data_IF_159437898174
#
_entry.id   IF_159437898174
#
_cell.length_a   1.000
_cell.length_b   1.000
_cell.length_c   1.000
_cell.angle_alpha   90.00
_cell.angle_beta   90.00
_cell.angle_gamma   90.00
#
_symmetry.space_group_name_H-M   'P 1'
#
loop_
_entity.id
_entity.type
_entity.pdbx_description
1 polymer ?
#
# COMPACT_ATOMS: atom_id res chain seq x y z
N UNK A 1 -22.32 -5.17 -12.48
CA UNK A 1 -22.99 -6.51 -12.38
C UNK A 1 -21.90 -7.87 -11.56
N UNK A 2 -22.36 -8.49 -10.36
CA UNK A 2 -21.73 -9.19 -9.86
C UNK A 2 -21.25 -10.59 -11.19
N UNK A 3 -20.05 -11.13 -10.88
CA UNK A 3 -19.78 -12.10 -11.97
C UNK A 3 -20.44 -13.62 -11.59
N UNK A 4 -20.82 -14.32 -12.31
CA UNK A 4 -21.56 -15.64 -11.99
C UNK A 4 -20.67 -16.63 -11.35
N UNK A 5 -19.40 -16.36 -10.72
CA UNK A 5 -18.78 -17.14 -9.54
C UNK A 5 -19.02 -16.05 -8.36
N UNK A 6 -19.06 -14.86 -8.64
CA UNK A 6 -19.17 -14.22 -7.06
C UNK A 6 -20.91 -14.39 -6.60
N UNK A 7 -21.65 -14.97 -7.34
CA UNK A 7 -22.99 -14.91 -7.22
C UNK A 7 -23.04 -16.54 -6.46
N UNK A 8 -22.51 -16.71 -6.86
CA UNK A 8 -22.46 -18.37 -6.64
C UNK A 8 -22.13 -18.51 -4.92
N UNK A 9 -20.70 -17.74 -4.94
CA UNK A 9 -20.17 -17.51 -3.63
C UNK A 9 -21.21 -16.99 -2.31
N UNK A 10 -21.82 -15.95 -3.32
CA UNK A 10 -22.64 -15.06 -1.76
C UNK A 10 -23.98 -16.12 -1.42
N UNK A 11 -24.40 -17.36 -2.45
CA UNK A 11 -25.36 -18.00 -2.15
C UNK A 11 -24.19 -19.08 -1.06
N UNK A 12 -23.44 -19.56 -1.45
CA UNK A 12 -22.38 -20.40 -0.87
C UNK A 12 -22.49 -19.61 0.93
N UNK A 13 -22.30 -17.99 0.85
CA UNK A 13 -22.10 -17.52 2.26
C UNK A 13 -23.28 -17.45 2.97
N UNK A 14 -24.29 -17.36 2.48
CA UNK A 14 -26.01 -17.33 2.60
C UNK A 14 -26.01 -18.87 3.19
N UNK A 15 -25.78 -19.71 2.82
CA UNK A 15 -26.31 -21.29 3.17
C UNK A 15 -25.50 -21.27 4.39
N UNK A 16 -23.94 -20.92 4.15
CA UNK A 16 -23.20 -21.25 5.37
C UNK A 16 -23.85 -20.29 6.69
N UNK A 17 -24.30 -18.96 6.45
CA UNK A 17 -24.95 -18.29 7.98
C UNK A 17 -25.98 -19.02 8.23
N UNK A 18 -26.64 -19.93 7.35
CA UNK A 18 -27.99 -20.68 8.07
C UNK A 18 -27.39 -22.15 8.52
N UNK A 19 -26.35 -22.39 8.07
CA UNK A 19 -25.70 -23.71 8.82
C UNK A 19 -25.89 -24.70 8.03
N UNK A 20 -26.53 -24.43 6.65
CA UNK A 20 -26.38 -25.72 5.75
C UNK A 20 -25.04 -25.81 5.23
N UNK A 21 -24.40 -26.58 5.41
CA UNK A 21 -22.89 -26.58 5.09
C UNK A 21 -22.38 -27.35 3.82
N UNK A 22 -23.52 -28.43 3.62
CA UNK A 22 -23.40 -28.50 2.10
C UNK A 22 -24.06 -28.15 1.33
N UNK A 23 -25.07 -27.21 1.11
CA UNK A 23 -25.13 -26.37 0.21
C UNK A 23 -23.90 -25.02 0.15
N UNK A 24 -23.87 -24.99 1.42
CA UNK A 24 -22.18 -24.02 1.35
C UNK A 24 -21.78 -24.97 0.86
N UNK A 25 -20.77 -25.88 0.41
CA UNK A 25 -19.91 -26.52 0.20
C UNK A 25 -20.23 -26.57 -1.57
N UNK A 26 -21.37 -26.94 -1.82
CA UNK A 26 -21.75 -27.14 -3.37
C UNK A 26 -21.63 -26.22 -4.22
N UNK A 27 -22.23 -24.49 -3.55
CA UNK A 27 -22.19 -23.10 -3.84
C UNK A 27 -20.67 -22.84 -4.32
N UNK A 28 -19.90 -23.01 -3.34
CA UNK A 28 -18.43 -22.44 -3.62
C UNK A 28 -17.67 -23.55 -4.23
N UNK A 29 -18.33 -24.83 -4.48
CA UNK A 29 -17.95 -26.13 -5.59
C UNK A 29 -18.13 -25.33 -7.30
N UNK A 30 -19.46 -24.72 -7.10
CA UNK A 30 -19.38 -24.65 -8.27
C UNK A 30 -19.12 -22.34 -8.67
N UNK A 31 -18.85 -21.67 -8.10
CA UNK A 31 -18.01 -20.81 -7.78
C UNK A 31 -16.14 -21.57 -8.09
N UNK A 32 -15.93 -22.02 -7.76
CA UNK A 32 -14.48 -22.74 -7.97
C UNK A 32 -14.61 -23.49 -9.38
N UNK A 33 -15.35 -23.68 -10.07
CA UNK A 33 -15.43 -24.29 -11.56
C UNK A 33 -15.85 -23.22 -12.29
N UNK A 34 -15.98 -22.07 -12.53
CA UNK A 34 -16.29 -20.56 -12.90
C UNK A 34 -15.33 -19.50 -12.73
N UNK A 35 -14.30 -19.78 -11.37
CA UNK A 35 -13.47 -18.98 -11.50
C UNK A 35 -12.36 -19.37 -11.07
N UNK A 36 -11.32 -20.52 -11.47
CA UNK A 36 -10.93 -21.69 -10.86
C UNK A 36 -9.20 -20.81 -9.76
N UNK A 37 -8.98 -19.66 -10.16
CA UNK A 37 -8.07 -18.74 -9.76
C UNK A 37 -7.87 -17.64 -8.55
N UNK A 38 -9.38 -17.88 -8.52
CA UNK A 38 -9.94 -16.61 -6.99
C UNK A 38 -9.77 -18.01 -5.73
N UNK A 39 -8.69 -17.50 -4.79
CA UNK A 39 -8.10 -17.82 -3.47
C UNK A 39 -9.72 -18.02 -2.38
N UNK A 40 -10.51 -16.72 -2.94
CA UNK A 40 -11.50 -17.16 -1.55
C UNK A 40 -12.93 -18.42 -2.11
N UNK A 41 -12.56 -18.67 -2.63
CA UNK A 41 -13.56 -19.93 -3.44
C UNK A 41 -13.24 -21.24 -2.85
N UNK A 42 -11.64 -21.79 -2.95
CA UNK A 42 -11.48 -22.57 -2.14
C UNK A 42 -11.57 -22.39 -0.20
N UNK A 43 -10.94 -21.64 -0.04
CA UNK A 43 -10.70 -20.71 1.36
C UNK A 43 -12.14 -20.96 1.70
N UNK A 44 -13.39 -20.19 0.66
CA UNK A 44 -14.67 -20.58 1.98
C UNK A 44 -15.18 -21.88 2.12
N UNK A 45 -14.60 -22.63 1.01
CA UNK A 45 -14.86 -24.67 0.82
C UNK A 45 -14.40 -24.99 2.41
N UNK A 46 -12.95 -24.71 2.39
CA UNK A 46 -12.48 -25.19 3.57
C UNK A 46 -12.84 -25.65 4.67
N UNK A 47 -13.78 -23.97 5.42
CA UNK A 47 -14.22 -23.93 6.26
C UNK A 47 -15.61 -24.79 6.19
N UNK A 48 -16.73 -24.82 5.14
CA UNK A 48 -17.38 -25.61 5.23
C UNK A 48 -17.43 -27.59 5.58
N UNK A 49 -16.10 -27.26 4.79
CA UNK A 49 -15.51 -28.86 4.96
C UNK A 49 -15.08 -29.15 6.44
N UNK A 50 -14.76 -27.89 7.47
CA UNK A 50 -14.37 -28.30 8.52
C UNK A 50 -15.57 -28.68 9.63
N UNK A 51 -16.90 -27.44 9.22
CA UNK A 51 -17.73 -27.57 10.05
C UNK A 51 -18.69 -29.06 9.60
N UNK A 52 -18.94 -29.74 8.59
CA UNK A 52 -18.92 -30.82 7.39
C UNK A 52 -17.80 -31.98 8.18
N UNK A 53 -17.13 -31.56 8.77
CA UNK A 53 -15.83 -33.10 9.42
C UNK A 53 -15.19 -33.47 8.16
N UNK A 54 -15.25 -33.05 6.96
CA UNK A 54 -14.60 -33.60 5.45
C UNK A 54 -13.41 -33.27 6.17
N UNK A 55 -12.35 -33.49 7.11
CA UNK A 55 -11.09 -32.53 7.13
C UNK A 55 -9.91 -33.05 6.18
N UNK A 56 -10.02 -33.98 5.39
CA UNK A 56 -9.42 -33.88 4.44
C UNK A 56 -9.42 -33.09 3.29
N UNK A 57 -10.24 -32.52 2.97
CA UNK A 57 -11.02 -31.82 2.03
C UNK A 57 -10.52 -30.50 2.52
N UNK A 58 -11.48 -30.31 3.79
CA UNK A 58 -10.40 -29.04 4.67
C UNK A 58 -8.74 -28.62 4.38
N UNK A 59 -8.41 -29.70 4.13
CA UNK A 59 -6.89 -29.32 4.25
C UNK A 59 -6.73 -29.39 2.81
N UNK A 60 -7.17 -29.99 1.69
CA UNK A 60 -6.91 -29.84 0.15
C UNK A 60 -6.83 -28.34 -0.05
N UNK A 61 -8.53 -27.95 0.48
CA UNK A 61 -8.98 -26.70 -0.07
C UNK A 61 -8.33 -25.41 0.58
N UNK A 62 -7.61 -25.42 1.88
CA UNK A 62 -6.62 -24.83 2.42
C UNK A 62 -5.40 -24.29 1.85
N UNK A 63 -5.13 -25.54 1.66
CA UNK A 63 -3.47 -25.61 0.39
C UNK A 63 -4.07 -25.02 -1.02
N UNK A 64 -4.87 -25.53 -1.26
CA UNK A 64 -5.31 -24.70 -2.75
C UNK A 64 -5.60 -23.16 -2.58
N UNK A 65 -6.02 -22.76 -1.50
CA UNK A 65 -6.27 -21.21 -1.17
C UNK A 65 -4.92 -20.50 -0.85
N UNK A 66 -4.00 -21.32 -0.49
CA UNK A 66 -2.43 -20.82 0.06
C UNK A 66 -1.60 -20.81 -1.53
N UNK A 67 -1.87 -21.94 -2.10
CA UNK A 67 -1.05 -22.07 -3.25
C UNK A 67 -1.38 -20.83 -4.54
N UNK A 68 -3.06 -20.40 -4.11
CA UNK A 68 -3.31 -19.41 -4.94
C UNK A 68 -3.40 -17.82 -4.14
N UNK A 69 -2.96 -18.07 -2.90
CA UNK A 69 -2.59 -16.46 -2.33
C UNK A 69 -1.92 -17.18 -0.93
N UNK A 70 -0.44 -16.80 -1.63
CA UNK A 70 0.65 -16.97 -0.34
C UNK A 70 0.64 -16.25 0.95
N UNK A 71 -0.10 -16.92 1.82
CA UNK A 71 -0.12 -15.50 3.28
C UNK A 71 -1.07 -15.31 3.74
N UNK A 72 -2.66 -16.26 3.03
CA UNK A 72 -3.75 -16.31 3.42
C UNK A 72 -4.04 -16.79 4.46
N UNK A 73 -4.03 -15.99 6.13
CA UNK A 73 -3.96 -16.18 7.56
C UNK A 73 -4.52 -17.42 7.73
N UNK A 74 -6.20 -16.84 7.28
CA UNK A 74 -7.48 -17.82 7.42
C UNK A 74 -7.20 -19.60 6.81
N UNK A 75 -6.54 -19.61 5.48
CA UNK A 75 -5.72 -20.73 5.19
C UNK A 75 -5.19 -21.79 6.11
N UNK A 76 -4.14 -20.87 6.92
CA UNK A 76 -2.92 -21.46 7.78
C UNK A 76 -3.83 -22.43 8.53
N UNK A 77 -5.08 -21.30 9.49
CA UNK A 77 -5.49 -21.25 10.17
C UNK A 77 -6.55 -23.02 10.00
N UNK A 78 -7.27 -22.71 8.78
CA UNK A 78 -8.52 -23.81 8.65
C UNK A 78 -7.31 -25.59 8.23
N UNK A 79 -6.19 -25.17 7.90
CA UNK A 79 -5.57 -26.13 7.23
C UNK A 79 -4.74 -26.59 8.34
N UNK A 80 -4.25 -26.17 9.40
CA UNK A 80 -3.80 -26.79 10.49
C UNK A 80 -4.77 -27.20 11.90
N UNK A 81 -6.16 -26.67 11.53
CA UNK A 81 -6.99 -27.42 12.07
C UNK A 81 -7.52 -28.77 11.58
N UNK A 82 -8.26 -28.79 9.90
CA UNK A 82 -7.96 -30.09 9.25
C UNK A 82 -6.91 -31.00 9.99
N UNK A 83 -5.74 -30.76 9.79
CA UNK A 83 -4.30 -31.67 10.40
C UNK A 83 -5.12 -32.11 11.40
N UNK A 84 -4.60 -31.45 12.62
CA UNK A 84 -4.95 -31.72 13.68
C UNK A 84 -6.16 -33.05 14.20
N UNK A 85 -7.61 -32.33 13.78
CA UNK A 85 -8.19 -33.52 13.29
C UNK A 85 -7.90 -34.78 12.93
N UNK A 86 -7.00 -34.51 11.46
CA UNK A 86 -7.19 -35.97 10.96
C UNK A 86 -5.36 -36.52 11.93
N UNK A 87 -4.65 -35.92 12.38
CA UNK A 87 -3.57 -36.55 13.30
C UNK A 87 -4.04 -36.76 14.28
N UNK A 88 -5.24 -36.59 14.99
CA UNK A 88 -6.02 -36.94 16.35
C UNK A 88 -7.17 -38.71 16.03
N UNK A 89 -7.41 -38.52 14.82
CA UNK A 89 -7.72 -39.64 14.09
C UNK A 89 -6.92 -40.64 13.69
N UNK A 90 -5.16 -40.21 13.52
CA UNK A 90 -4.15 -41.29 13.12
C UNK A 90 -3.05 -42.15 13.98
N UNK A 91 -3.05 -40.81 15.09
CA UNK A 91 -2.42 -41.41 16.08
C UNK A 91 -0.82 -41.16 15.36
N UNK A 92 -0.17 -39.89 15.71
CA UNK A 92 1.56 -39.49 15.22
C UNK A 92 1.68 -38.67 14.55
N UNK A 93 2.12 -37.70 14.93
CA UNK A 93 3.52 -36.68 14.79
C UNK A 93 4.10 -36.10 13.19
N UNK A 94 3.99 -34.88 12.85
CA UNK A 94 5.63 -33.92 12.87
C UNK A 94 5.02 -32.31 12.28
N UNK A 95 4.17 -32.87 11.36
CA UNK A 95 3.47 -31.33 10.62
C UNK A 95 3.22 -30.23 11.22
N UNK A 96 2.63 -30.24 12.40
CA UNK A 96 2.16 -29.43 12.94
C UNK A 96 2.90 -28.39 13.48
N UNK A 97 4.28 -29.21 13.94
CA UNK A 97 5.16 -28.20 14.73
C UNK A 97 6.08 -27.12 13.93
N UNK A 98 6.10 -27.30 12.54
CA UNK A 98 6.88 -25.86 11.46
C UNK A 98 5.72 -25.14 11.79
N UNK A 99 3.99 -25.69 11.06
CA UNK A 99 3.03 -24.55 11.07
C UNK A 99 2.85 -24.20 12.45
N UNK A 100 2.65 -24.27 13.43
CA UNK A 100 2.29 -23.97 14.76
C UNK A 100 3.52 -22.91 15.27
N UNK A 101 4.65 -23.00 14.79
CA UNK A 101 5.90 -21.94 14.53
C UNK A 101 5.72 -21.19 13.37
N UNK A 102 4.96 -21.05 12.49
CA UNK A 102 5.01 -19.87 11.53
C UNK A 102 3.78 -19.34 11.90
N UNK A 103 3.00 -19.64 13.00
CA UNK A 103 1.91 -19.49 13.06
C UNK A 103 1.94 -18.20 14.27
N UNK A 104 2.86 -18.61 15.44
CA UNK A 104 3.55 -17.84 16.16
C UNK A 104 4.25 -16.84 16.12
N UNK A 105 4.73 -17.37 15.08
CA UNK A 105 5.62 -16.12 14.33
C UNK A 105 5.03 -14.83 13.79
N UNK A 106 4.24 -15.32 13.30
CA UNK A 106 2.92 -14.19 13.14
C UNK A 106 2.13 -13.78 13.86
N UNK A 107 1.65 -14.42 14.40
CA UNK A 107 1.11 -13.94 15.85
C UNK A 107 2.06 -13.24 16.85
N UNK A 108 3.37 -13.29 16.57
CA UNK A 108 4.37 -12.67 16.98
C UNK A 108 4.52 -11.43 16.14
N UNK A 109 5.01 -11.76 14.68
CA UNK A 109 4.69 -10.20 14.06
C UNK A 109 3.50 -9.65 13.65
N UNK A 110 2.31 -9.77 14.59
CA UNK A 110 1.05 -8.68 14.50
C UNK A 110 0.89 -8.34 16.00
N UNK A 111 1.62 -9.31 16.95
CA UNK A 111 1.46 -8.69 18.05
C UNK A 111 2.59 -7.87 18.46
N UNK A 112 3.34 -8.16 18.03
CA UNK A 112 5.03 -7.26 17.81
C UNK A 112 4.41 -5.71 16.91
N UNK A 113 4.13 -6.14 15.91
CA UNK A 113 3.33 -4.49 15.12
C UNK A 113 2.31 -3.87 15.92
N UNK A 114 1.77 -4.81 17.10
CA UNK A 114 0.97 -3.71 18.55
C UNK A 114 1.74 -3.26 19.15
N UNK A 115 2.75 -3.79 19.47
CA UNK A 115 4.02 -3.08 20.82
C UNK A 115 4.93 -2.36 20.23
N UNK A 116 4.83 -0.73 20.51
CA UNK A 116 5.59 0.39 20.53
C UNK A 116 7.24 -0.08 20.59
N UNK A 117 7.73 -1.06 20.83
CA UNK A 117 8.79 -0.92 21.18
C UNK A 117 10.08 -2.34 19.58
N UNK A 118 9.57 -2.46 18.88
CA UNK A 118 9.72 -3.50 17.45
C UNK A 118 9.99 -2.87 16.67
N UNK A 119 9.19 -2.33 15.51
CA UNK A 119 9.37 -1.60 14.34
C UNK A 119 10.35 -1.29 14.29
N UNK A 120 11.43 -1.19 14.45
CA UNK A 120 12.48 -0.79 14.35
C UNK A 120 13.10 0.81 13.89
N UNK A 121 11.92 1.48 14.85
CA UNK A 121 12.19 3.15 15.02
C UNK A 121 12.09 3.03 16.32
N UNK A 122 12.15 4.31 17.17
CA UNK A 122 11.89 5.72 18.03
C UNK A 122 11.37 6.41 17.82
N UNK A 123 10.55 7.24 18.66
CA UNK A 123 9.68 8.61 18.30
C UNK A 123 10.62 9.15 19.69
N UNK A 124 10.97 9.97 19.19
CA UNK A 124 12.39 10.87 19.94
C UNK A 124 11.58 12.39 19.91
N UNK A 125 12.35 13.25 21.09
CA UNK A 125 12.42 14.62 20.41
C UNK A 125 13.05 15.37 19.51
N UNK A 126 12.90 15.74 17.90
CA UNK A 126 13.42 16.26 17.00
C UNK A 126 13.24 17.85 17.38
N UNK A 127 13.70 18.28 18.75
CA UNK A 127 13.43 19.60 18.97
C UNK A 127 12.76 20.87 18.35
N UNK A 128 13.08 21.62 17.54
CA UNK A 128 11.87 22.47 16.56
C UNK A 128 10.80 22.10 16.17
N UNK A 129 10.85 20.63 15.46
CA UNK A 129 9.72 19.84 14.80
C UNK A 129 9.02 18.97 16.00
N UNK A 130 9.24 18.99 17.58
CA UNK A 130 8.42 18.45 18.46
C UNK A 130 8.94 17.01 18.06
N UNK A 131 7.93 15.58 18.40
CA UNK A 131 8.45 14.53 18.37
C UNK A 131 8.80 14.49 16.88
N UNK A 132 9.33 13.10 16.52
CA UNK A 132 9.91 12.93 15.17
C UNK A 132 9.99 10.86 15.64
N UNK A 133 9.78 10.06 14.18
CA UNK A 133 10.54 8.87 14.62
C UNK A 133 12.12 8.89 13.76
N UNK A 134 12.81 8.07 14.60
CA UNK A 134 14.11 7.65 14.30
C UNK A 134 14.50 6.52 14.22
N UNK A 135 15.51 6.15 12.97
CA UNK A 135 15.16 4.84 12.58
C UNK A 135 16.51 4.38 13.96
N UNK A 136 15.99 2.65 14.34
CA UNK A 136 16.92 2.37 15.49
C UNK A 136 17.68 0.86 14.80
N UNK A 137 17.34 0.81 13.69
CA UNK A 137 17.90 -0.14 12.87
C UNK A 137 18.01 0.29 11.25
N UNK A 138 18.72 -0.31 10.68
CA UNK A 138 18.74 0.11 8.72
C UNK A 138 17.45 -0.33 8.46
N UNK A 139 17.08 0.05 7.64
CA UNK A 139 16.04 -0.14 6.60
C UNK A 139 16.62 -0.53 5.31
N UNK A 140 15.94 -1.52 4.35
CA UNK A 140 16.03 -0.99 3.02
C UNK A 140 15.16 -0.91 1.93
N UNK A 141 14.79 -0.25 0.54
CA UNK A 141 13.55 0.51 0.16
C UNK A 141 12.70 -1.09 0.39
N UNK A 142 11.50 -0.67 0.43
CA UNK A 142 10.45 -1.75 0.26
C UNK A 142 10.21 -2.32 1.45
N UNK A 143 10.96 -2.13 2.61
CA UNK A 143 10.72 -2.87 4.01
C UNK A 143 9.16 -1.84 4.55
N UNK A 144 8.43 -2.40 5.25
CA UNK A 144 7.62 -2.19 6.11
C UNK A 144 7.60 -1.65 7.41
N UNK A 145 7.66 -0.04 7.88
CA UNK A 145 8.21 0.59 8.76
C UNK A 145 6.91 0.40 10.07
N UNK A 146 5.55 0.64 9.80
CA UNK A 146 4.79 1.06 10.17
C UNK A 146 3.80 -0.13 9.68
N UNK A 147 2.75 -0.36 10.42
CA UNK A 147 1.20 -0.75 9.76
C UNK A 147 0.63 -0.65 11.18
N UNK A 148 -0.23 0.36 11.06
CA UNK A 148 -1.32 0.93 12.45
C UNK A 148 -2.83 1.24 12.02
N UNK A 149 -3.44 0.53 13.09
CA UNK A 149 -5.05 0.36 12.72
C UNK A 149 -5.39 2.13 13.41
N UNK A 150 -6.02 2.91 12.73
CA UNK A 150 -6.50 4.23 13.18
C UNK A 150 -7.47 4.05 14.48
N UNK A 151 -7.63 4.94 15.34
CA UNK A 151 -8.20 5.55 16.56
C UNK A 151 -9.55 5.54 15.72
N UNK A 152 -9.74 6.39 14.68
CA UNK A 152 -11.10 5.77 14.33
C UNK A 152 -10.65 6.47 12.42
N UNK A 153 -11.86 6.29 11.48
CA UNK A 153 -12.23 6.35 10.45
C UNK A 153 -13.24 7.36 10.42
N UNK A 154 -12.97 8.65 10.10
CA UNK A 154 -14.31 9.83 10.27
C UNK A 154 -15.35 9.64 9.22
N UNK A 155 -16.18 9.33 9.56
CA UNK A 155 -17.63 9.64 8.31
C UNK A 155 -18.12 11.00 8.10
N UNK A 156 -18.34 11.35 9.63
CA UNK A 156 -19.47 12.90 9.66
C UNK A 156 -18.71 13.83 10.63
N UNK A 157 -18.71 13.50 11.61
CA UNK A 157 -18.60 14.41 12.79
C UNK A 157 -16.95 13.93 13.75
N UNK A 158 -16.56 14.67 14.03
CA UNK A 158 -14.94 14.78 14.79
C UNK A 158 -15.05 14.45 15.69
N UNK A 159 -16.20 15.48 16.82
CA UNK A 159 -16.42 15.81 17.80
C UNK A 159 -17.05 14.20 18.44
N UNK A 160 -18.02 13.75 18.00
CA UNK A 160 -18.82 12.58 18.29
C UNK A 160 -17.59 11.23 17.98
N UNK A 161 -16.87 11.29 16.68
CA UNK A 161 -15.96 10.24 16.53
C UNK A 161 -14.83 10.34 18.06
N UNK A 162 -14.12 11.50 18.77
CA UNK A 162 -13.52 11.60 19.69
C UNK A 162 -14.44 11.49 21.26
N UNK A 163 -15.43 11.15 21.19
CA UNK A 163 -16.91 10.60 22.34
C UNK A 163 -16.68 9.24 22.65
N UNK A 164 -16.88 8.78 21.37
CA UNK A 164 -16.67 7.48 20.97
C UNK A 164 -15.78 6.53 21.12
N UNK A 165 -14.58 7.47 21.86
CA UNK A 165 -13.25 6.38 21.74
C UNK A 165 -12.82 5.94 23.15
N UNK A 166 -12.41 4.71 23.45
CA UNK A 166 -11.90 4.23 24.82
C UNK A 166 -11.13 5.31 25.65
N UNK A 167 -11.32 5.31 27.08
CA UNK A 167 -10.21 6.27 27.93
C UNK A 167 -8.79 6.34 27.23
N UNK A 168 -8.00 5.25 27.34
CA UNK A 168 -7.02 5.01 26.69
C UNK A 168 -7.01 5.69 25.27
N UNK A 169 -7.54 5.44 24.11
CA UNK A 169 -7.63 6.27 22.81
C UNK A 169 -7.85 7.77 22.88
N UNK A 170 -9.05 7.75 24.01
CA UNK A 170 -8.91 9.63 24.29
C UNK A 170 -7.76 9.98 24.69
N UNK A 171 -6.92 9.13 25.90
CA UNK A 171 -5.64 9.86 25.74
C UNK A 171 -4.66 10.32 24.73
N UNK A 172 -4.47 8.91 24.33
CA UNK A 172 -3.63 9.34 23.02
C UNK A 172 -3.89 10.45 21.89
N UNK A 173 -5.52 10.38 21.54
CA UNK A 173 -5.86 11.38 21.04
C UNK A 173 -5.44 12.97 21.74
N UNK A 174 -5.43 13.00 22.88
CA UNK A 174 -5.10 14.62 23.20
C UNK A 174 -3.57 14.42 23.44
N UNK A 175 -2.81 13.44 23.60
CA UNK A 175 -0.78 13.47 23.23
C UNK A 175 -0.65 14.39 22.14
N UNK A 176 -1.49 14.03 21.03
CA UNK A 176 -1.55 14.94 19.77
C UNK A 176 -1.26 16.39 19.61
N UNK A 177 -0.18 16.49 18.81
CA UNK A 177 -0.12 17.90 18.15
C UNK A 177 -1.41 18.93 17.96
N UNK A 178 -1.77 19.72 18.77
CA UNK A 178 -2.89 20.55 18.90
C UNK A 178 -2.01 21.97 17.98
N UNK A 179 -2.23 21.82 16.49
CA UNK A 179 -2.01 22.87 15.49
C UNK A 179 -2.77 24.17 15.74
N UNK A 180 -3.49 24.26 16.92
CA UNK A 180 -4.86 25.81 17.15
C UNK A 180 -5.35 26.47 16.11
N UNK A 181 -5.61 25.75 15.37
CA UNK A 181 -6.04 26.20 13.88
C UNK A 181 -7.30 26.59 13.78
N UNK A 182 -8.38 26.30 15.18
CA UNK A 182 -9.36 27.37 15.32
C UNK A 182 -9.71 27.39 16.63
N UNK A 183 -11.36 27.44 17.26
CA UNK A 183 -11.25 27.78 18.98
C UNK A 183 -11.31 25.97 19.34
N UNK A 184 -11.66 24.93 18.67
CA UNK A 184 -11.96 23.60 18.80
C UNK A 184 -10.74 22.54 19.31
N UNK A 185 -10.07 22.71 20.53
CA UNK A 185 -8.59 21.69 20.41
C UNK A 185 -8.88 20.81 19.71
N UNK A 186 -10.13 20.14 19.74
CA UNK A 186 -10.20 18.72 19.33
C UNK A 186 -10.31 18.95 17.46
N UNK A 187 -11.38 19.87 16.89
CA UNK A 187 -10.77 20.08 15.53
C UNK A 187 -9.50 20.42 15.34
N UNK A 188 -8.87 21.09 16.00
CA UNK A 188 -7.52 21.36 15.65
C UNK A 188 -6.80 20.22 15.77
N UNK A 189 -6.65 19.33 16.66
CA UNK A 189 -5.72 18.51 16.95
C UNK A 189 -6.01 17.07 15.69
N UNK A 190 -7.52 17.32 15.55
CA UNK A 190 -7.91 16.19 13.87
C UNK A 190 -7.21 16.60 13.16
N UNK A 191 -7.25 18.05 12.66
CA UNK A 191 -7.08 18.78 11.27
C UNK A 191 -5.20 18.61 11.24
N UNK A 192 -4.49 18.87 12.54
CA UNK A 192 -3.19 18.54 12.12
C UNK A 192 -2.54 17.06 12.12
N UNK A 193 -3.22 16.19 12.40
CA UNK A 193 -2.74 14.75 12.66
C UNK A 193 -3.44 13.83 11.70
N UNK A 194 -4.54 14.09 11.42
CA UNK A 194 -4.98 13.04 10.39
C UNK A 194 -4.74 12.76 8.99
N UNK A 195 -5.09 11.57 8.48
CA UNK A 195 -4.95 11.04 7.01
C UNK A 195 -5.25 10.79 6.18
N UNK A 196 -5.56 11.22 5.07
CA UNK A 196 -6.62 10.77 3.89
C UNK A 196 -6.45 8.99 3.84
N UNK A 197 -7.85 8.69 3.37
CA UNK A 197 -7.51 7.29 2.88
C UNK A 197 -8.48 6.91 1.70
N UNK A 198 -8.89 8.04 0.90
CA UNK A 198 -8.95 7.40 -0.47
C UNK A 198 -11.11 7.58 -0.25
N UNK A 199 -11.50 8.03 -1.23
CA UNK A 199 -12.86 8.02 -1.21
C UNK A 199 -14.16 8.90 -0.01
N UNK A 200 -12.82 9.85 -0.27
CA UNK A 200 -13.07 11.24 1.03
C UNK A 200 -13.12 10.40 2.53
N UNK A 201 -12.43 9.45 2.53
CA UNK A 201 -12.64 8.99 4.24
C UNK A 201 -11.69 9.75 4.97
N UNK A 202 -11.25 9.74 5.69
CA UNK A 202 -10.34 10.61 6.85
C UNK A 202 -10.04 9.60 8.45
N UNK A 203 -8.39 9.44 8.44
CA UNK A 203 -8.21 8.26 9.70
C UNK A 203 -7.07 9.18 10.35
N UNK A 204 -7.16 9.11 12.02
CA UNK A 204 -6.30 9.27 12.26
C UNK A 204 -5.70 8.33 13.04
N UNK A 205 -4.24 7.93 13.00
CA UNK A 205 -3.38 7.07 13.54
C UNK A 205 -2.16 7.65 14.47
N UNK A 206 -2.12 7.17 15.68
CA UNK A 206 -1.39 8.43 16.58
C UNK A 206 0.13 8.43 16.43
N UNK A 207 0.71 7.17 16.00
CA UNK A 207 1.97 6.78 15.35
C UNK A 207 2.88 7.03 14.83
N UNK A 208 1.59 7.37 13.37
CA UNK A 208 2.02 7.50 12.35
C UNK A 208 1.88 9.28 11.91
N UNK A 209 1.14 9.61 13.05
CA UNK A 209 1.61 11.37 13.11
C UNK A 209 2.47 11.56 13.93
N UNK A 210 3.86 10.85 14.32
CA UNK A 210 5.02 11.06 14.80
C UNK A 210 6.10 11.43 13.55
N UNK A 211 5.72 10.92 12.44
CA UNK A 211 6.74 10.86 11.10
C UNK A 211 6.50 12.43 10.63
N UNK A 212 7.46 13.30 10.76
CA UNK A 212 7.95 14.27 10.09
C UNK A 212 7.59 14.79 8.85
N UNK A 213 7.76 15.62 8.29
CA UNK A 213 7.71 15.98 6.98
C UNK A 213 8.99 16.11 6.48
N UNK A 214 9.09 15.77 5.21
CA UNK A 214 10.08 16.20 4.24
C UNK A 214 9.68 16.57 2.95
N UNK A 215 10.18 17.35 1.70
CA UNK A 215 10.29 17.69 0.59
C UNK A 215 11.12 16.74 -0.46
N UNK A 216 11.66 15.58 0.32
CA UNK A 216 12.37 14.65 -0.52
C UNK A 216 12.14 13.32 0.50
N UNK A 217 11.18 12.78 0.99
CA UNK A 217 11.19 11.86 1.97
C UNK A 217 11.79 10.84 1.90
N UNK A 218 11.93 9.97 3.03
CA UNK A 218 12.83 8.60 2.88
C UNK A 218 11.25 7.69 3.19
N UNK A 219 10.34 7.93 3.36
CA UNK A 219 9.25 6.67 3.44
C UNK A 219 8.04 7.52 2.64
N UNK A 220 7.16 6.49 2.97
CA UNK A 220 5.47 6.91 2.03
C UNK A 220 4.77 6.10 2.82
N UNK A 221 3.55 7.15 3.32
CA UNK A 221 2.25 6.09 3.96
C UNK A 221 1.42 5.80 3.08
N UNK A 222 0.32 5.24 3.32
CA UNK A 222 -0.67 4.95 2.39
C UNK A 222 -1.68 4.20 3.23
N UNK A 223 -3.01 4.14 2.60
CA UNK A 223 -3.91 3.19 3.52
C UNK A 223 -4.36 2.15 2.94
N UNK A 224 -4.26 0.85 3.64
CA UNK A 224 -4.26 -0.07 2.94
C UNK A 224 -5.84 -0.85 3.35
N UNK A 225 -6.68 -0.21 2.50
CA UNK A 225 -8.41 -0.65 2.63
C UNK A 225 -8.68 -2.30 2.67
N UNK A 226 -8.09 -3.02 1.97
CA UNK A 226 -8.47 -4.24 2.97
C UNK A 226 -8.12 -4.92 4.46
N UNK A 227 -7.08 -4.28 5.08
CA UNK A 227 -6.23 -4.84 6.08
C UNK A 227 -7.36 -3.68 7.18
N UNK A 228 -7.30 -2.17 6.92
CA UNK A 228 -7.94 -1.65 7.60
C UNK A 228 -6.39 -0.82 8.22
N UNK A 229 -5.65 -0.95 8.18
CA UNK A 229 -4.55 -0.25 8.55
C UNK A 229 -3.99 0.75 7.66
N UNK A 230 -2.68 1.85 7.99
CA UNK A 230 -2.08 2.88 7.67
C UNK A 230 -0.98 2.24 7.73
N UNK A 231 -0.32 1.97 6.53
CA UNK A 231 1.13 1.25 6.47
C UNK A 231 2.43 2.46 5.79
N UNK A 232 3.37 2.78 6.51
CA UNK A 232 4.35 3.44 6.05
C UNK A 232 6.02 2.70 5.57
N UNK A 233 6.24 2.45 4.21
CA UNK A 233 7.14 1.75 3.44
C UNK A 233 8.18 2.70 3.23
N UNK A 234 9.49 2.42 3.32
CA UNK A 234 10.64 2.73 3.34
C UNK A 234 11.19 2.91 1.68
N UNK A 235 11.73 4.13 1.32
CA UNK A 235 11.49 4.42 0.12
C UNK A 235 13.09 4.43 -0.68
N UNK A 236 13.91 4.61 0.38
CA UNK A 236 15.14 4.83 0.09
C UNK A 236 16.09 3.73 1.25
N UNK A 237 17.32 3.20 1.14
CA UNK A 237 18.04 2.40 2.59
C UNK A 237 17.76 3.71 3.41
N UNK A 238 18.10 3.65 4.81
CA UNK A 238 17.30 4.80 5.61
C UNK A 238 18.79 4.12 6.74
N UNK A 239 19.43 4.90 7.56
CA UNK A 239 20.74 4.91 8.53
C UNK A 239 20.27 4.61 9.86
N UNK A 240 20.89 3.97 10.73
CA UNK A 240 20.21 3.94 12.26
C UNK A 240 20.66 5.53 12.59
N UNK A 241 19.76 5.94 13.53
CA UNK A 241 19.69 7.02 13.66
C UNK A 241 19.11 8.68 12.82
N UNK A 242 18.84 8.04 11.60
CA UNK A 242 18.21 8.99 10.49
C UNK A 242 17.03 9.58 10.86
N UNK A 243 16.38 10.25 10.65
CA UNK A 243 14.95 11.05 10.82
C UNK A 243 14.06 10.27 9.41
N UNK A 244 13.10 9.74 9.96
CA UNK A 244 11.92 8.73 8.71
C UNK A 244 10.80 10.20 8.95
N UNK A 245 11.01 10.31 7.59
CA UNK A 245 9.99 11.28 7.19
C UNK A 245 9.13 11.08 6.16
N UNK A 246 7.90 11.45 6.36
CA UNK A 246 7.16 11.68 5.07
C UNK A 246 6.65 12.54 4.08
N UNK A 247 5.75 13.09 2.98
CA UNK A 247 5.45 14.12 2.50
C UNK A 247 3.70 14.34 2.82
N UNK A 248 3.97 15.35 3.53
CA UNK A 248 2.29 16.02 3.99
C UNK A 248 1.78 16.49 2.86
N UNK A 249 2.52 17.40 1.81
CA UNK A 249 1.62 18.10 0.82
C UNK A 249 1.55 17.00 -0.25
N UNK A 250 0.81 15.87 -0.36
CA UNK A 250 1.06 14.89 -1.23
C UNK A 250 -0.61 15.16 -2.37
N UNK A 251 0.13 15.63 -3.09
CA UNK A 251 -0.89 16.32 -4.65
C UNK A 251 -0.07 15.75 -5.81
N UNK A 252 -0.56 15.57 -7.09
CA UNK A 252 -0.30 14.98 -8.37
C UNK A 252 0.94 15.79 -8.58
N UNK A 253 1.10 17.46 -8.22
CA UNK A 253 2.06 18.58 -8.56
C UNK A 253 2.98 18.45 -7.87
N UNK A 254 3.31 18.42 -6.36
CA UNK A 254 4.10 18.46 -5.26
C UNK A 254 5.34 18.30 -5.37
N UNK A 255 5.69 17.26 -5.94
CA UNK A 255 7.28 17.05 -6.21
C UNK A 255 7.33 17.59 -6.57
N UNK A 256 6.78 18.06 -8.53
CA UNK A 256 7.19 18.92 -9.36
C UNK A 256 7.36 20.22 -9.07
N UNK A 257 6.99 20.79 -7.81
CA UNK A 257 6.83 22.56 -7.57
C UNK A 257 8.16 22.81 -7.10
N UNK A 258 8.73 24.20 -7.43
CA UNK A 258 9.48 24.91 -6.81
C UNK A 258 9.36 24.96 -5.23
N UNK A 259 10.68 25.39 -4.40
CA UNK A 259 10.58 25.36 -3.37
C UNK A 259 10.11 26.84 -2.95
N UNK A 260 9.67 27.47 -3.09
CA UNK A 260 8.95 28.22 -2.58
C UNK A 260 7.25 28.33 -2.48
N UNK A 261 6.36 27.53 -3.73
CA UNK A 261 5.30 26.41 -3.86
C UNK A 261 5.15 26.03 -2.78
N UNK A 262 5.98 24.71 -2.45
CA UNK A 262 5.76 23.87 -0.92
C UNK A 262 6.00 24.47 0.33
N UNK A 263 6.93 25.66 0.41
CA UNK A 263 7.08 26.49 1.57
C UNK A 263 5.58 27.31 2.10
N UNK A 264 5.06 27.61 0.45
CA UNK A 264 3.76 28.16 0.70
C UNK A 264 2.58 27.53 1.11
N UNK A 265 2.73 26.07 0.58
CA UNK A 265 1.74 25.31 0.70
C UNK A 265 1.67 25.08 2.20
N UNK A 266 3.08 24.63 2.72
CA UNK A 266 3.15 23.94 3.83
C UNK A 266 2.62 24.99 5.17
N UNK A 267 3.41 26.51 4.80
CA UNK A 267 2.86 27.08 5.59
C UNK A 267 1.03 27.57 5.67
N UNK A 268 0.57 27.11 4.51
CA UNK A 268 -0.59 27.58 4.80
C UNK A 268 -1.35 26.41 5.13
N UNK A 269 -1.23 25.31 4.94
CA UNK A 269 -1.52 24.31 4.94
C UNK A 269 -1.03 23.37 6.75
N UNK A 270 -0.03 23.61 7.02
CA UNK A 270 0.51 22.93 8.18
C UNK A 270 0.97 23.93 9.36
N UNK A 271 1.23 25.10 8.56
CA UNK A 271 1.64 26.81 9.93
C UNK A 271 3.12 26.10 9.95
N UNK A 272 4.27 25.66 9.14
CA UNK A 272 5.31 25.64 9.50
C UNK A 272 6.24 26.20 8.08
N UNK A 273 7.52 26.25 8.32
CA UNK A 273 8.58 26.78 7.82
C UNK A 273 9.45 25.17 7.20
N UNK A 274 9.44 24.40 6.20
CA UNK A 274 10.10 23.20 5.81
C UNK A 274 11.76 23.48 5.99
N UNK A 275 12.30 22.70 7.00
CA UNK A 275 13.76 22.88 7.01
C UNK A 275 14.47 21.51 6.69
N UNK A 276 13.79 20.44 6.06
CA UNK A 276 14.13 19.42 5.21
C UNK A 276 15.88 19.94 3.98
N UNK A 277 16.39 18.69 3.57
CA UNK A 277 17.75 18.77 2.56
C UNK A 277 17.01 19.59 1.60
N UNK A 278 16.22 19.14 1.33
CA UNK A 278 15.45 19.85 -0.12
C UNK A 278 15.28 21.77 -0.19
N UNK A 279 15.06 21.71 0.91
CA UNK A 279 14.66 22.96 1.33
C UNK A 279 15.58 23.70 2.05
N UNK A 280 17.13 23.67 2.39
CA UNK A 280 17.55 24.14 2.79
C UNK A 280 19.28 23.85 2.07
N UNK A 281 19.05 23.49 1.07
CA UNK A 281 20.54 23.82 -0.49
C UNK A 281 20.83 25.14 -0.14
N UNK A 282 21.80 25.30 -0.63
CA UNK A 282 22.59 26.47 -1.05
C UNK A 282 21.90 27.28 -2.18
N UNK A 283 22.34 28.27 -2.81
CA UNK A 283 20.88 29.33 -3.32
C UNK A 283 21.31 28.65 -4.95
N UNK A 284 22.30 28.46 -5.23
CA UNK A 284 22.70 27.66 -6.48
C UNK A 284 22.31 26.22 -6.82
N UNK A 285 22.51 25.23 -5.69
CA UNK A 285 21.96 24.19 -5.63
C UNK A 285 20.41 24.18 -5.43
N UNK A 286 19.48 25.00 -4.76
CA UNK A 286 18.11 25.33 -4.54
C UNK A 286 17.43 25.37 -6.05
N UNK A 287 18.64 26.17 -6.79
CA UNK A 287 18.02 26.73 -8.06
C UNK A 287 17.98 25.83 -9.21
N UNK A 288 19.08 24.85 -9.42
CA UNK A 288 19.13 23.93 -10.17
C UNK A 288 17.99 22.70 -9.72
N UNK A 289 17.87 22.32 -8.28
CA UNK A 289 16.53 21.67 -7.73
C UNK A 289 15.31 22.02 -8.10
N UNK A 290 15.32 23.41 -7.83
CA UNK A 290 13.87 23.72 -8.54
C UNK A 290 13.75 24.05 -9.96
N UNK A 291 14.71 24.33 -11.07
CA UNK A 291 14.53 23.77 -12.18
C UNK A 291 14.30 22.23 -12.49
N UNK A 292 15.27 21.37 -12.15
CA UNK A 292 14.45 19.82 -12.22
C UNK A 292 13.26 19.19 -12.08
N UNK A 293 12.31 19.86 -10.68
CA UNK A 293 11.33 19.80 -10.37
C UNK A 293 10.03 20.20 -11.12
N UNK A 294 10.29 21.80 -11.69
CA UNK A 294 9.70 22.57 -12.38
C UNK A 294 9.48 21.40 -13.98
N UNK A 295 10.70 21.11 -14.47
CA UNK A 295 10.71 20.03 -15.76
C UNK A 295 9.84 18.83 -15.37
N UNK A 296 10.35 17.96 -14.74
CA UNK A 296 9.48 16.82 -14.29
C UNK A 296 7.94 17.18 -14.07
N UNK A 297 7.75 18.20 -13.63
CA UNK A 297 6.01 18.55 -13.55
C UNK A 297 5.93 18.87 -14.90
N UNK A 298 6.33 19.58 -15.95
CA UNK A 298 6.06 19.89 -17.26
C UNK A 298 5.81 18.43 -18.24
N UNK A 299 7.00 17.66 -17.51
CA UNK A 299 6.42 15.90 -18.18
C UNK A 299 5.37 15.08 -17.86
N UNK A 300 5.22 15.41 -16.86
CA UNK A 300 3.81 14.59 -15.78
C UNK A 300 2.68 15.55 -15.91
N UNK A 301 2.68 17.00 -16.44
CA UNK A 301 1.08 17.36 -16.77
C UNK A 301 0.64 17.23 -18.45
N UNK A 302 2.06 16.79 -19.83
CA UNK A 302 2.06 16.20 -20.80
C UNK A 302 1.41 15.26 -20.85
N UNK A 303 1.76 13.65 -20.08
CA UNK A 303 1.54 12.60 -20.16
C UNK A 303 -0.33 12.21 -20.43
N UNK A 304 -1.30 13.02 -19.99
CA UNK A 304 -2.28 12.87 -20.73
C UNK A 304 -2.80 12.97 -22.36
N UNK A 305 -1.90 13.76 -22.58
CA UNK A 305 -2.12 14.33 -24.18
C UNK A 305 -1.68 14.07 -25.09
N UNK A 306 -0.74 13.10 -25.47
CA UNK A 306 0.02 13.36 -26.83
C UNK A 306 -0.70 12.32 -27.83
N UNK A 307 -0.17 12.94 -28.75
CA UNK A 307 -0.76 12.51 -30.07
C UNK A 307 0.21 11.40 -30.85
N UNK A 308 -0.61 10.34 -31.12
CA UNK A 308 -0.13 9.06 -31.43
C UNK A 308 1.18 9.13 -32.16
N UNK A 309 1.69 10.21 -33.15
CA UNK A 309 3.04 10.42 -33.80
C UNK A 309 4.16 11.00 -32.95
N UNK A 310 3.98 11.11 -31.81
CA UNK A 310 5.17 11.14 -30.61
C UNK A 310 5.33 10.46 -29.42
N UNK A 311 4.98 9.06 -29.67
CA UNK A 311 5.21 8.24 -28.73
C UNK A 311 6.42 7.99 -28.34
N UNK A 312 7.50 8.04 -29.34
CA UNK A 312 9.09 7.87 -29.51
C UNK A 312 9.61 9.22 -28.05
N UNK A 313 9.45 9.95 -28.87
CA UNK A 313 9.77 10.94 -27.67
C UNK A 313 9.17 11.28 -26.30
N UNK A 314 8.28 10.96 -26.37
CA UNK A 314 7.03 10.85 -24.99
C UNK A 314 7.85 9.63 -24.10
N UNK A 315 8.36 8.61 -24.72
CA UNK A 315 9.56 7.44 -23.88
C UNK A 315 10.38 8.20 -23.38
N UNK A 316 11.63 9.01 -24.04
CA UNK A 316 12.64 9.44 -23.66
C UNK A 316 12.27 10.81 -22.72
N UNK A 317 11.12 11.64 -22.56
CA UNK A 317 10.77 12.43 -21.73
C UNK A 317 10.46 12.04 -20.12
N UNK A 318 10.20 10.17 -20.36
CA UNK A 318 9.49 9.47 -19.66
C UNK A 318 11.00 9.68 -18.24
N UNK A 319 11.99 8.68 -19.58
CA UNK A 319 13.30 8.21 -19.08
C UNK A 319 13.60 9.45 -18.10
N UNK A 320 13.64 10.54 -19.17
CA UNK A 320 14.17 11.98 -18.83
C UNK A 320 13.75 12.59 -16.99
N UNK A 321 12.05 12.10 -17.07
CA UNK A 321 11.27 12.51 -16.17
C UNK A 321 12.06 11.74 -14.31
N UNK A 322 12.40 10.32 -15.26
CA UNK A 322 12.91 9.29 -13.91
C UNK A 322 14.12 9.96 -13.17
N UNK A 323 14.94 9.60 -14.32
CA UNK A 323 16.46 10.90 -13.81
C UNK A 323 16.45 12.16 -13.21
N UNK A 324 15.48 12.83 -13.41
CA UNK A 324 14.95 14.30 -12.84
C UNK A 324 14.52 13.71 -11.39
N UNK A 325 14.09 12.90 -10.98
CA UNK A 325 13.13 12.41 -9.89
C UNK A 325 14.71 11.62 -9.02
N UNK A 326 15.30 11.25 -9.68
CA UNK A 326 16.78 10.40 -8.70
C UNK A 326 17.44 11.76 -8.66
N UNK A 327 18.25 12.22 -9.29
CA UNK A 327 18.88 13.92 -9.44
C UNK A 327 18.69 14.83 -8.24
N UNK A 328 17.31 14.62 -7.92
CA UNK A 328 16.92 15.71 -7.19
C UNK A 328 16.53 14.66 -5.66
N UNK A 329 16.94 13.69 -5.64
CA UNK A 329 16.94 12.69 -4.17
C UNK A 329 15.65 12.48 -4.30
N UNK A 330 14.31 12.39 -5.12
CA UNK A 330 12.90 11.67 -4.97
C UNK A 330 12.60 10.09 -5.52
N UNK A 331 12.60 9.66 -3.93
CA UNK A 331 13.04 8.23 -4.21
C UNK A 331 10.90 7.69 -4.76
N UNK A 332 10.56 8.35 -4.73
CA UNK A 332 8.39 7.86 -4.92
C UNK A 332 7.65 8.66 -6.67
N UNK A 333 6.84 7.73 -6.59
CA UNK A 333 5.94 8.13 -7.48
C UNK A 333 6.67 7.59 -9.04
N UNK A 334 7.92 7.31 -9.15
CA UNK A 334 8.46 6.58 -10.71
C UNK A 334 7.26 5.16 -11.21
N UNK A 335 6.16 4.88 -10.59
CA UNK A 335 5.30 3.98 -10.77
C UNK A 335 4.45 4.45 -11.95
N UNK A 336 3.96 5.93 -11.84
CA UNK A 336 2.93 7.04 -12.70
C UNK A 336 3.76 6.94 -14.48
N UNK A 337 5.25 7.39 -13.95
CA UNK A 337 5.92 7.28 -15.80
C UNK A 337 5.98 5.74 -16.04
N UNK A 338 6.74 4.99 -15.32
CA UNK A 338 6.50 3.44 -16.07
C UNK A 338 5.21 3.17 -16.41
N UNK A 339 4.11 3.02 -15.79
CA UNK A 339 3.09 2.80 -15.75
C UNK A 339 2.87 3.49 -17.56
N UNK A 340 2.32 4.47 -17.46
CA UNK A 340 2.57 4.72 -19.03
C UNK A 340 3.55 4.40 -20.24
N UNK A 341 4.64 3.86 -19.79
CA UNK A 341 6.03 3.56 -20.81
C UNK A 341 5.42 2.44 -21.30
N UNK A 342 4.39 1.78 -20.23
CA UNK A 342 4.21 -0.07 -20.26
C UNK A 342 2.60 0.36 -21.86
N UNK A 343 1.90 1.97 -21.46
CA UNK A 343 0.99 1.57 -22.27
C UNK A 343 0.70 2.36 -23.50
N UNK A 344 1.95 3.14 -23.64
CA UNK A 344 2.87 3.15 -24.54
C UNK A 344 3.19 2.10 -25.63
N UNK A 345 3.81 1.47 -25.10
CA UNK A 345 4.55 0.43 -25.85
C UNK A 345 3.44 -0.93 -26.02
N UNK A 346 2.22 -1.21 -25.14
CA UNK A 346 1.09 -1.75 -25.25
C UNK A 346 0.44 -0.70 -26.69
N UNK A 347 -0.14 -0.16 -26.86
CA UNK A 347 -0.54 0.80 -28.02
C UNK A 347 0.30 0.12 -29.08
N UNK A 348 1.43 0.39 -29.33
CA UNK A 348 2.76 -0.37 -30.60
C UNK A 348 2.96 -1.66 -30.82
N UNK A 349 1.74 -3.00 -29.81
CA UNK A 349 2.30 -4.09 -30.24
C UNK A 349 3.34 -4.24 -29.61
N UNK A 350 4.43 -3.65 -28.56
CA UNK A 350 5.60 -3.90 -28.50
C UNK A 350 5.76 -4.73 -27.05
N UNK A 351 5.73 -5.98 -27.16
CA UNK A 351 5.33 -6.83 -25.73
C UNK A 351 5.92 -6.54 -25.09
N UNK A 352 7.55 -7.07 -25.50
CA UNK A 352 8.93 -6.94 -25.10
C UNK A 352 8.91 -6.06 -24.34
N UNK A 353 8.84 -4.55 -24.39
CA UNK A 353 8.92 -3.32 -23.24
C UNK A 353 7.64 -3.27 -23.12
N UNK A 354 6.44 -3.51 -22.91
CA UNK A 354 5.21 -3.92 -21.60
C UNK A 354 6.06 -4.16 -20.86
N UNK A 355 6.46 -5.73 -21.37
CA UNK A 355 7.14 -6.79 -19.63
C UNK A 355 7.81 -5.53 -18.85
N UNK A 356 9.03 -4.90 -20.06
CA UNK A 356 10.47 -4.51 -19.32
C UNK A 356 9.41 -3.28 -18.52
N UNK A 357 8.45 -2.20 -18.60
CA UNK A 357 8.29 -0.91 -18.48
C UNK A 357 7.19 -1.31 -16.97
N UNK A 358 6.07 -2.49 -17.39
CA UNK A 358 5.08 -2.98 -16.18
C UNK A 358 6.15 -3.94 -15.17
N UNK A 359 6.95 -4.38 -15.44
CA UNK A 359 8.12 -5.10 -14.66
C UNK A 359 8.63 -3.69 -13.80
N UNK A 360 8.81 -2.84 -13.63
CA UNK A 360 9.68 -1.54 -13.31
C UNK A 360 8.55 -1.08 -12.56
N UNK A 361 7.09 -0.86 -13.16
CA UNK A 361 5.71 -0.39 -12.29
C UNK A 361 5.61 -0.91 -11.17
N UNK A 362 5.46 -2.32 -11.28
CA UNK A 362 5.40 -2.94 -10.64
C UNK A 362 5.95 -3.27 -8.82
N UNK A 363 7.31 -3.42 -9.56
CA UNK A 363 8.58 -3.40 -8.07
C UNK A 363 8.35 -1.63 -7.58
N UNK A 364 8.20 -0.69 -8.66
CA UNK A 364 7.84 0.51 -7.56
C UNK A 364 6.79 0.54 -6.64
N UNK A 365 5.45 -0.43 -7.00
CA UNK A 365 4.27 0.13 -6.51
C UNK A 365 4.33 -1.32 -5.06
N UNK A 366 5.42 -2.12 -5.46
CA UNK A 366 5.52 -3.13 -4.39
C UNK A 366 6.74 -2.37 -2.91
N UNK A 367 7.69 -1.89 -3.60
CA UNK A 367 8.81 -1.40 -2.63
C UNK A 367 7.64 -0.17 -1.95
N UNK A 368 6.63 0.63 -2.59
CA UNK A 368 5.89 1.70 -1.84
C UNK A 368 4.59 1.56 -0.74
N UNK A 369 4.05 0.45 -1.88
CA UNK A 369 2.14 0.23 -0.89
C UNK A 369 2.45 -1.29 -0.39
N UNK A 370 3.88 -2.31 -0.40
CA UNK A 370 3.45 -3.54 -0.42
C UNK A 370 3.11 -4.70 -1.54
N UNK A 371 3.20 -5.98 -1.56
CA UNK A 371 2.80 -6.88 -2.30
C UNK A 371 1.34 -6.96 -2.17
N UNK A 372 0.66 -6.88 -1.53
CA UNK A 372 -0.83 -7.03 -1.82
C UNK A 372 -1.42 -5.87 -1.76
N UNK A 373 -1.06 -4.91 -2.11
CA UNK A 373 -1.59 -3.47 -1.92
C UNK A 373 -2.14 -3.57 -3.62
N UNK A 374 -4.02 -3.05 -3.69
CA UNK A 374 -4.21 -3.33 -4.90
C UNK A 374 -3.50 -2.60 -6.02
N UNK A 375 -2.93 -1.34 -5.77
CA UNK A 375 -2.25 -0.50 -6.90
C UNK A 375 -1.12 -1.80 -7.32
N UNK A 376 -0.17 -2.21 -6.66
CA UNK A 376 0.18 -3.81 -7.18
C UNK A 376 -0.20 -4.65 -7.88
N UNK A 377 -1.58 -4.86 -7.66
CA UNK A 377 -2.08 -5.99 -8.19
C UNK A 377 -2.71 -5.71 -9.46
N UNK A 378 -3.10 -4.09 -9.75
CA UNK A 378 -3.30 -3.62 -10.96
C UNK A 378 -2.69 -3.88 -12.09
N UNK A 379 -0.79 -4.22 -12.02
CA UNK A 379 -0.07 -4.15 -13.05
C UNK A 379 -0.08 -5.68 -13.64
N UNK A 380 -0.59 -6.75 -12.44
CA UNK A 380 -0.46 -7.83 -12.94
C UNK A 380 -1.27 -8.51 -13.75
N UNK A 381 -2.17 -7.95 -14.34
CA UNK A 381 -3.21 -8.40 -15.55
C UNK A 381 -1.99 -7.90 -17.08
N UNK A 382 -1.22 -6.22 -16.64
CA UNK A 382 -0.60 -6.14 -17.73
C UNK A 382 0.68 -7.01 -18.29
N UNK A 383 1.23 -7.58 -17.15
CA UNK A 383 2.67 -8.32 -16.99
C UNK A 383 1.95 -9.91 -17.67
N UNK A 384 0.89 -10.33 -17.08
CA UNK A 384 0.22 -11.44 -17.50
C UNK A 384 -0.01 -12.01 -18.71
N UNK A 385 -0.76 -10.37 -19.25
CA UNK A 385 -1.40 -10.79 -20.72
C UNK A 385 -1.95 -9.15 -21.28
N UNK A 386 -0.88 -8.88 -21.78
CA UNK A 386 -0.55 -7.76 -21.87
C UNK A 386 -1.50 -7.31 -23.25
N UNK A 387 -1.88 -7.99 -23.94
CA UNK A 387 -2.49 -8.01 -25.46
C UNK A 387 -4.00 -7.93 -24.84
N UNK A 388 -4.76 -8.13 -23.69
CA UNK A 388 -5.40 -8.10 -23.46
C UNK A 388 -6.24 -6.44 -22.70
N UNK A 389 -4.93 -5.59 -22.28
CA UNK A 389 -5.26 -4.15 -21.68
C UNK A 389 -6.08 -3.02 -22.85
N UNK A 390 -6.19 -2.14 -22.10
CA UNK A 390 -7.27 -1.03 -23.18
C UNK A 390 -6.58 -0.81 -24.18
N UNK A 391 -5.16 -0.47 -23.94
CA UNK A 391 -3.97 0.23 -24.71
C UNK A 391 -4.01 -0.30 -25.89
N UNK A 392 -4.10 -1.89 -26.18
CA UNK A 392 -2.90 -2.92 -27.02
C UNK A 392 -3.24 -2.78 -27.95
N UNK A 393 -2.78 -2.90 -29.13
CA UNK A 393 -2.53 -2.86 -30.83
C UNK A 393 -3.13 -1.50 -31.39
N UNK A 394 -3.74 -0.61 -30.27
CA UNK A 394 -4.50 0.64 -30.97
C UNK A 394 -3.51 1.73 -31.88
N UNK A 395 -2.36 1.37 -31.39
CA UNK A 395 -1.22 2.39 -32.48
C UNK A 395 -0.48 1.57 -33.69
N UNK A 396 -0.33 1.92 -34.89
CA UNK A 396 0.84 1.55 -35.51
C UNK A 396 2.19 0.52 -34.87
N UNK A 397 2.16 -0.24 -35.18
CA UNK A 397 3.31 -1.26 -34.83
C UNK A 397 4.53 -0.71 -34.63
N UNK A 398 5.29 -0.67 -33.67
CA UNK A 398 6.74 0.29 -33.51
C UNK A 398 7.20 -0.61 -32.16
N UNK A 399 8.34 -0.65 -32.55
CA UNK A 399 9.28 -1.24 -31.61
C UNK A 399 10.34 -0.64 -31.19
N UNK A 400 10.60 -0.32 -29.71
CA UNK A 400 11.46 0.96 -28.70
C UNK A 400 12.13 -0.01 -27.77
N UNK A 401 13.73 0.65 -27.99
CA UNK A 401 14.96 0.20 -27.43
C UNK A 401 14.86 1.24 -26.47
N UNK A 402 14.35 2.25 -26.17
CA UNK A 402 13.91 3.26 -24.95
C UNK A 402 13.68 2.62 -23.57
N UNK A 403 14.94 2.77 -22.57
CA UNK A 403 14.78 1.99 -21.30
C UNK A 403 15.23 3.15 -20.52
N UNK A 404 14.80 2.23 -18.42
CA UNK A 404 15.65 3.33 -17.56
C UNK A 404 17.11 2.85 -17.92
#
# INVERSE_FOLDING_TARGET
>A
MSSAAEIEKEKGNDAFKTADFEAAHSHYTQAMLMDPLDYRFPLNRSIANLKLKRWKEAEEDATLALTLAPGEVKAYFRRSTARKELDDFAGARAGDRIETKKMAAMIDAAEAANSTSSNGFAVEDATSKGLGAFATRPFHRGDLILAERPLYILRLNILAAVENLSEDDRGQFHSLKNGQRCGSAIISIHETNAFAAGDGEIILCPIASRFNHSCSPNARYSWHAPSGHLRIFCLRDIAVGEEICVCYIAARRVYGSPRSDRQKRLETSHGFVCACTACTLPGSLQNISDTRRSLVNKIWESIPYFPPNQTTNRLREIVRGIHLLEEDGYAADADDFTNDAAAICAGHSDWESVKYWATKTYQTRVAEFGKDSPRAAEVLPILTNPRKTEYAGVLRKQIFSIRL
#
